data_IF_726982367923
#
_entry.id   IF_726982367923
#
_cell.length_a   1.000
_cell.length_b   1.000
_cell.length_c   1.000
_cell.angle_alpha   90.00
_cell.angle_beta   90.00
_cell.angle_gamma   90.00
#
_symmetry.space_group_name_H-M   'P 1'
#
loop_
_entity.id
_entity.type
_entity.pdbx_description
1 polymer ?
#
# COMPACT_ATOMS: atom_id res chain seq x y z
N UNK A 1 -21.16 -44.92 -13.67
CA UNK A 1 -21.00 -43.97 -13.22
C UNK A 1 -21.81 -43.02 -13.41
N UNK A 2 -22.52 -42.19 -11.92
CA UNK A 2 -23.28 -41.64 -12.26
C UNK A 2 -23.26 -40.27 -12.47
N UNK A 3 -23.21 -39.50 -13.57
CA UNK A 3 -22.57 -38.36 -13.82
C UNK A 3 -23.00 -37.05 -13.14
N UNK A 4 -22.09 -36.66 -12.66
CA UNK A 4 -22.69 -35.59 -11.57
C UNK A 4 -22.92 -34.58 -12.39
N UNK A 5 -22.65 -34.10 -13.18
CA UNK A 5 -22.34 -32.87 -14.66
C UNK A 5 -24.27 -32.98 -14.54
N UNK A 6 -24.83 -34.24 -15.47
CA UNK A 6 -25.87 -33.96 -15.82
C UNK A 6 -27.39 -34.09 -14.65
N UNK A 7 -26.94 -34.90 -13.10
CA UNK A 7 -27.86 -34.32 -11.63
C UNK A 7 -27.52 -32.30 -11.63
N UNK A 8 -26.66 -32.10 -11.93
CA UNK A 8 -26.23 -30.83 -11.29
C UNK A 8 -27.11 -29.30 -11.96
N UNK A 9 -26.86 -30.04 -13.22
CA UNK A 9 -27.49 -29.11 -14.72
C UNK A 9 -28.94 -29.48 -14.27
N UNK A 10 -29.55 -30.75 -14.48
CA UNK A 10 -30.77 -30.69 -13.96
C UNK A 10 -31.53 -30.01 -12.32
N UNK A 11 -30.87 -30.09 -11.66
CA UNK A 11 -31.24 -29.53 -10.18
C UNK A 11 -31.24 -27.96 -10.18
N UNK A 12 -30.67 -27.64 -10.89
CA UNK A 12 -29.91 -26.41 -11.00
C UNK A 12 -29.71 -25.79 -12.47
N UNK A 13 -31.24 -25.64 -13.49
CA UNK A 13 -30.97 -25.62 -14.98
C UNK A 13 -30.68 -23.78 -14.97
N UNK A 14 -29.90 -23.59 -16.03
CA UNK A 14 -29.16 -22.39 -16.21
C UNK A 14 -30.34 -21.20 -16.98
N UNK A 15 -30.83 -20.40 -16.65
CA UNK A 15 -31.91 -19.49 -16.85
C UNK A 15 -31.26 -18.46 -17.59
N UNK A 16 -30.50 -18.51 -18.11
CA UNK A 16 -29.32 -17.39 -18.88
C UNK A 16 -29.90 -17.67 -20.16
N UNK A 17 -30.75 -16.62 -21.24
CA UNK A 17 -31.16 -16.80 -22.58
C UNK A 17 -30.16 -18.04 -23.58
N UNK A 18 -30.56 -18.66 -24.35
CA UNK A 18 -29.96 -19.51 -25.45
C UNK A 18 -28.46 -19.01 -26.28
N UNK A 19 -28.85 -17.49 -26.18
CA UNK A 19 -27.73 -17.11 -27.31
C UNK A 19 -26.38 -16.25 -26.21
N UNK A 20 -26.75 -16.32 -24.67
CA UNK A 20 -25.60 -15.66 -23.93
C UNK A 20 -25.26 -17.46 -23.81
N UNK A 21 -25.47 -17.99 -23.58
CA UNK A 21 -24.59 -19.83 -23.16
C UNK A 21 -24.50 -19.89 -24.53
N UNK A 22 -24.65 -20.06 -25.79
CA UNK A 22 -23.89 -20.22 -27.37
C UNK A 22 -22.67 -19.07 -26.99
N UNK A 23 -22.41 -17.91 -26.96
CA UNK A 23 -21.61 -17.01 -26.85
C UNK A 23 -20.50 -17.01 -25.94
N UNK A 24 -21.29 -18.09 -24.74
CA UNK A 24 -20.43 -18.61 -23.74
C UNK A 24 -18.98 -19.45 -24.18
N UNK A 25 -20.29 -20.34 -24.28
CA UNK A 25 -19.39 -21.80 -25.47
C UNK A 25 -18.38 -21.78 -26.19
N UNK A 26 -18.75 -20.53 -27.14
CA UNK A 26 -17.75 -20.23 -28.40
C UNK A 26 -16.79 -19.48 -27.77
N UNK A 27 -16.71 -18.65 -26.49
CA UNK A 27 -15.48 -17.87 -26.11
C UNK A 27 -14.61 -18.90 -24.81
N UNK A 28 -15.31 -20.05 -24.53
CA UNK A 28 -14.41 -21.23 -23.69
C UNK A 28 -13.93 -21.84 -24.74
N UNK A 29 -14.60 -22.37 -25.97
CA UNK A 29 -14.07 -22.88 -26.72
C UNK A 29 -12.80 -21.76 -28.32
N UNK A 30 -12.65 -20.61 -27.80
CA UNK A 30 -11.68 -19.92 -28.56
C UNK A 30 -10.60 -19.85 -27.37
N UNK A 31 -10.58 -19.48 -26.51
CA UNK A 31 -9.71 -19.39 -25.01
C UNK A 31 -9.40 -20.94 -25.07
N UNK A 32 -10.00 -21.79 -24.89
CA UNK A 32 -9.46 -23.68 -24.77
C UNK A 32 -8.45 -23.70 -25.69
N UNK A 33 -8.23 -23.10 -27.06
CA UNK A 33 -7.49 -23.30 -28.01
C UNK A 33 -6.06 -22.13 -28.17
N UNK A 34 -6.07 -21.57 -27.05
CA UNK A 34 -4.70 -20.82 -26.71
C UNK A 34 -3.92 -21.85 -25.84
N UNK A 35 -2.41 -22.04 -26.29
CA UNK A 35 -2.13 -23.31 -26.10
C UNK A 35 -1.45 -22.96 -24.05
N UNK A 36 -1.73 -21.92 -23.31
CA UNK A 36 -1.24 -21.22 -22.30
C UNK A 36 -2.67 -21.19 -21.26
N UNK A 37 -3.78 -20.87 -22.11
CA UNK A 37 -4.77 -20.48 -21.57
C UNK A 37 -5.93 -21.77 -21.07
N UNK A 38 -6.64 -22.36 -20.26
CA UNK A 38 -7.68 -22.79 -20.17
C UNK A 38 -8.88 -22.35 -19.50
N UNK A 39 -10.33 -22.33 -19.66
CA UNK A 39 -11.45 -21.94 -18.86
C UNK A 39 -12.49 -23.08 -19.17
N UNK A 40 -13.22 -22.86 -17.92
CA UNK A 40 -13.96 -24.18 -17.33
C UNK A 40 -15.27 -22.92 -17.54
N UNK A 41 -16.20 -24.28 -17.85
CA UNK A 41 -17.84 -23.77 -18.21
C UNK A 41 -18.36 -22.95 -16.42
N UNK A 42 -17.48 -23.00 -15.62
CA UNK A 42 -18.15 -22.69 -14.45
C UNK A 42 -17.19 -20.86 -13.65
N UNK A 43 -16.55 -20.46 -14.76
CA UNK A 43 -15.78 -19.47 -15.04
C UNK A 43 -14.65 -19.77 -14.46
N UNK A 44 -14.01 -20.64 -13.97
CA UNK A 44 -12.76 -21.12 -13.63
C UNK A 44 -11.45 -20.87 -14.92
N UNK A 45 -10.69 -19.87 -14.17
CA UNK A 45 -9.63 -19.55 -15.73
C UNK A 45 -8.56 -20.14 -15.27
N UNK A 46 -7.46 -20.94 -15.65
CA UNK A 46 -6.13 -21.70 -15.29
C UNK A 46 -5.27 -21.09 -16.59
N UNK A 47 -3.90 -20.64 -16.33
CA UNK A 47 -2.94 -20.39 -17.04
C UNK A 47 -1.84 -21.33 -16.34
N UNK A 48 -0.75 -22.03 -17.90
CA UNK A 48 0.55 -22.12 -17.75
C UNK A 48 0.78 -21.26 -17.04
N UNK A 49 1.61 -21.91 -15.47
CA UNK A 49 2.96 -21.41 -14.78
C UNK A 49 3.88 -20.79 -15.21
N UNK A 50 4.39 -21.67 -16.47
CA UNK A 50 5.31 -21.66 -17.32
C UNK A 50 5.94 -19.88 -17.74
N UNK A 51 4.37 -19.95 -18.57
CA UNK A 51 4.11 -18.15 -19.43
C UNK A 51 4.49 -17.12 -18.02
N UNK A 52 3.62 -17.38 -16.54
CA UNK A 52 3.73 -16.49 -15.79
C UNK A 52 5.33 -16.24 -15.46
N UNK A 53 5.72 -17.29 -15.38
CA UNK A 53 7.30 -17.06 -14.86
C UNK A 53 8.11 -16.41 -15.62
N UNK A 54 8.20 -16.90 -16.98
CA UNK A 54 8.50 -16.17 -18.22
C UNK A 54 8.74 -14.58 -18.34
N UNK A 55 7.03 -14.57 -18.37
CA UNK A 55 6.58 -12.96 -18.37
C UNK A 55 7.33 -11.90 -17.18
N UNK A 56 7.62 -12.29 -15.84
CA UNK A 56 8.38 -12.06 -14.60
C UNK A 56 9.67 -11.82 -15.03
N UNK A 57 10.29 -13.22 -15.09
CA UNK A 57 11.64 -13.16 -15.59
C UNK A 57 12.08 -11.50 -16.69
N UNK A 58 11.47 -11.51 -18.04
CA UNK A 58 11.34 -10.71 -18.92
C UNK A 58 11.31 -9.16 -18.53
N UNK A 59 9.94 -8.77 -18.04
CA UNK A 59 9.77 -7.85 -16.70
C UNK A 59 10.89 -7.44 -16.07
N UNK A 60 11.42 -8.21 -15.15
CA UNK A 60 12.55 -7.75 -14.17
C UNK A 60 13.40 -7.98 -14.65
N UNK A 61 13.82 -8.06 -15.93
CA UNK A 61 15.20 -7.93 -17.00
C UNK A 61 15.29 -6.39 -17.64
N UNK A 62 13.86 -6.46 -17.95
CA UNK A 62 13.21 -4.97 -18.73
C UNK A 62 13.83 -3.83 -17.67
N UNK A 63 13.25 -3.80 -16.71
CA UNK A 63 13.24 -3.65 -15.27
C UNK A 63 14.70 -3.02 -14.64
N UNK A 64 15.56 -3.79 -14.95
CA UNK A 64 17.02 -3.94 -13.87
C UNK A 64 17.53 -2.48 -14.26
N UNK A 65 17.49 -1.77 -14.84
CA UNK A 65 17.69 -0.60 -14.64
C UNK A 65 17.65 0.66 -13.93
N UNK A 66 16.12 0.04 -13.23
CA UNK A 66 15.58 1.18 -12.23
C UNK A 66 15.90 0.52 -11.10
N UNK A 67 16.39 -0.67 -10.90
CA UNK A 67 16.94 -1.20 -9.38
C UNK A 67 18.01 -0.34 -9.34
N UNK A 68 18.25 0.25 -7.92
CA UNK A 68 19.84 0.44 -7.31
C UNK A 68 20.35 -0.24 -7.12
N UNK A 69 21.82 -0.69 -7.65
CA UNK A 69 22.43 -1.68 -7.50
C UNK A 69 23.26 -1.20 -5.83
N UNK A 70 22.54 -2.21 -4.56
CA UNK A 70 23.60 -2.14 -3.46
C UNK A 70 25.01 -2.90 -4.16
N UNK A 71 26.05 -1.14 -4.05
CA UNK A 71 27.03 -1.43 -4.00
C UNK A 71 27.83 -0.65 -5.51
N UNK A 72 27.18 -0.03 -5.84
CA UNK A 72 27.58 1.55 -6.65
C UNK A 72 27.90 2.53 -5.11
N UNK A 73 28.74 2.98 -5.56
CA UNK A 73 29.13 4.10 -4.82
C UNK A 73 28.00 5.43 -4.82
N UNK A 74 27.06 5.88 -4.33
CA UNK A 74 26.12 7.04 -4.21
C UNK A 74 27.35 7.88 -5.27
N UNK A 75 26.54 8.72 -6.56
CA UNK A 75 27.57 9.51 -7.08
C UNK A 75 26.85 10.29 -5.99
N UNK A 76 27.76 11.22 -5.38
CA UNK A 76 27.59 12.14 -4.89
C UNK A 76 26.73 12.92 -5.84
N UNK A 77 25.67 13.72 -5.94
CA UNK A 77 25.07 14.72 -6.80
C UNK A 77 25.91 16.34 -6.77
N UNK A 78 27.04 16.23 -7.48
CA UNK A 78 27.98 17.76 -7.15
C UNK A 78 26.87 18.59 -7.73
N UNK A 79 26.04 18.98 -6.52
CA UNK A 79 25.88 20.50 -6.98
C UNK A 79 26.76 21.10 -7.05
N UNK A 80 26.94 22.07 -7.87
CA UNK A 80 28.20 22.89 -8.35
C UNK A 80 28.38 23.72 -7.19
N UNK A 81 29.60 23.60 -6.74
CA UNK A 81 30.17 24.75 -5.54
C UNK A 81 31.24 25.62 -6.75
N UNK A 82 30.60 26.61 -7.22
CA UNK A 82 31.42 27.65 -7.30
C UNK A 82 30.80 29.06 -6.06
N UNK A 83 31.76 29.17 -5.19
CA UNK A 83 31.92 30.82 -4.13
C UNK A 83 32.23 30.07 -3.08
N UNK A 84 33.30 30.30 -2.62
CA UNK A 84 34.22 29.91 -1.31
C UNK A 84 34.02 31.77 -1.12
N UNK A 85 33.68 31.69 -0.16
CA UNK A 85 34.02 33.05 0.97
C UNK A 85 33.52 32.51 2.14
N UNK A 86 34.42 32.27 3.29
CA UNK A 86 35.10 32.81 4.62
C UNK A 86 33.92 32.22 5.52
N UNK A 87 34.73 31.74 6.38
CA UNK A 87 34.26 30.98 7.90
C UNK A 87 34.46 31.98 8.68
N UNK A 88 33.29 32.13 9.35
CA UNK A 88 33.15 32.73 11.25
C UNK A 88 31.68 33.34 11.22
N UNK A 89 31.27 33.40 12.28
CA UNK A 89 30.45 34.39 13.21
C UNK A 89 29.28 34.14 13.08
N UNK A 90 28.42 32.90 13.77
CA UNK A 90 26.88 33.09 15.02
C UNK A 90 25.78 33.94 14.20
N UNK A 91 24.95 32.64 14.50
CA UNK A 91 23.48 32.88 14.60
C UNK A 91 22.57 33.83 13.80
N UNK A 92 21.26 32.96 13.72
CA UNK A 92 20.37 33.40 13.56
C UNK A 92 19.71 34.05 11.63
N UNK A 93 19.39 32.80 10.97
CA UNK A 93 18.24 33.36 9.92
C UNK A 93 17.86 32.08 9.31
N UNK A 94 16.82 31.96 9.34
CA UNK A 94 16.52 30.77 9.06
C UNK A 94 15.45 30.58 7.60
N UNK A 95 15.66 29.75 6.85
CA UNK A 95 14.98 29.02 5.57
C UNK A 95 16.11 28.75 4.45
N UNK A 96 15.74 27.37 3.34
CA UNK A 96 14.56 27.06 3.26
C UNK A 96 14.81 25.66 4.00
N UNK A 97 13.37 25.33 4.39
CA UNK A 97 13.01 23.78 4.83
C UNK A 97 14.45 22.52 5.20
N UNK A 98 14.47 23.16 6.43
CA UNK A 98 15.38 21.41 7.00
C UNK A 98 14.67 20.17 6.75
N UNK A 99 14.78 19.44 5.53
CA UNK A 99 14.11 18.39 5.64
C UNK A 99 14.20 17.32 6.47
N UNK A 100 12.94 17.06 7.26
CA UNK A 100 12.53 16.64 8.42
C UNK A 100 12.70 14.64 7.82
N UNK A 101 13.61 14.11 8.25
CA UNK A 101 13.94 12.96 8.16
C UNK A 101 13.14 12.16 8.91
N UNK A 102 11.95 11.39 8.66
CA UNK A 102 11.45 10.98 9.63
C UNK A 102 11.03 9.71 8.87
N UNK A 103 10.56 8.71 9.52
CA UNK A 103 10.38 7.24 9.49
C UNK A 103 8.86 7.36 10.24
N UNK A 104 7.95 6.24 9.37
CA UNK A 104 6.45 5.97 10.04
C UNK A 104 6.97 4.69 11.34
N UNK A 105 6.03 5.24 11.83
CA UNK A 105 5.72 4.22 13.30
C UNK A 105 4.49 3.86 12.84
N UNK A 106 3.41 2.73 12.82
CA UNK A 106 2.31 2.03 12.87
C UNK A 106 2.36 1.32 14.41
N UNK A 107 0.99 1.82 14.68
CA UNK A 107 0.65 1.59 16.71
C UNK A 107 -0.78 1.54 16.62
N UNK A 108 -1.20 0.38 17.46
CA UNK A 108 -2.81 -0.24 17.85
C UNK A 108 -3.24 -0.16 19.02
N UNK A 109 -3.75 0.46 19.45
CA UNK A 109 -4.51 0.70 20.72
C UNK A 109 -5.55 -0.03 20.80
N UNK A 110 -5.77 -0.65 21.91
CA UNK A 110 -7.47 -1.37 22.68
C UNK A 110 -7.75 -0.31 23.32
N UNK A 111 -8.99 0.52 22.98
CA UNK A 111 -9.94 1.56 24.17
C UNK A 111 -10.58 0.36 25.52
N UNK A 112 -10.62 1.11 26.13
CA UNK A 112 -11.45 0.14 27.30
C UNK A 112 -13.11 0.18 26.84
N UNK A 113 -13.28 0.85 25.86
CA UNK A 113 -15.22 0.46 25.13
C UNK A 113 -14.56 -1.13 24.17
N UNK A 114 -13.87 -1.57 23.98
CA UNK A 114 -13.66 -2.76 23.46
C UNK A 114 -13.18 -2.19 22.12
N UNK A 115 -13.31 -0.92 21.76
CA UNK A 115 -12.45 -0.59 20.28
C UNK A 115 -10.98 -0.76 20.06
N UNK A 116 -10.56 -0.84 18.50
CA UNK A 116 -9.45 -0.77 18.16
C UNK A 116 -9.11 0.38 17.17
N UNK A 117 -8.26 1.27 17.84
CA UNK A 117 -7.70 2.23 16.97
C UNK A 117 -6.31 1.98 16.85
N UNK A 118 -6.17 2.76 15.19
CA UNK A 118 -4.97 2.34 14.63
C UNK A 118 -4.15 3.98 14.66
N UNK A 119 -2.85 4.14 15.25
CA UNK A 119 -2.18 5.23 15.50
C UNK A 119 -0.97 5.46 14.19
N UNK A 120 -1.11 6.13 13.33
CA UNK A 120 0.23 6.64 12.46
C UNK A 120 0.51 7.76 12.86
N UNK A 121 2.21 7.05 13.15
CA UNK A 121 3.01 8.35 14.19
C UNK A 121 4.28 8.55 13.13
N UNK A 122 5.17 9.40 13.34
CA UNK A 122 6.37 9.76 12.71
C UNK A 122 7.60 9.88 13.62
N UNK A 123 8.52 8.99 13.79
CA UNK A 123 9.76 9.21 14.33
C UNK A 123 10.66 9.86 13.39
N UNK A 124 11.35 11.17 13.96
CA UNK A 124 12.43 11.69 13.84
C UNK A 124 13.59 10.92 13.53
N UNK A 125 14.62 11.22 13.10
CA UNK A 125 15.77 10.57 12.85
C UNK A 125 16.76 11.32 13.69
N UNK A 126 16.53 12.21 13.66
CA UNK A 126 17.57 13.27 14.40
C UNK A 126 17.31 13.30 15.70
N UNK A 127 16.22 13.06 16.50
CA UNK A 127 15.60 13.57 17.38
C UNK A 127 15.19 12.10 18.59
N UNK A 128 15.11 11.48 17.45
CA UNK A 128 14.63 9.87 17.72
C UNK A 128 12.78 9.97 18.73
N UNK A 129 12.45 11.35 18.58
CA UNK A 129 10.81 11.65 19.49
C UNK A 129 9.92 11.12 18.27
N UNK A 130 8.80 11.26 19.38
CA UNK A 130 7.34 10.81 18.29
C UNK A 130 6.80 11.85 18.15
N UNK A 131 5.90 11.59 17.31
CA UNK A 131 4.28 12.53 17.04
C UNK A 131 3.69 11.56 16.23
N UNK A 132 2.35 11.93 16.72
CA UNK A 132 1.29 11.45 15.78
C UNK A 132 0.80 12.02 14.79
N UNK A 133 0.45 11.61 13.83
CA UNK A 133 0.10 12.09 12.16
C UNK A 133 -1.26 11.55 12.03
N UNK A 134 -1.94 10.78 12.37
CA UNK A 134 -3.24 10.58 12.24
C UNK A 134 -3.56 9.43 12.98
N UNK A 135 -4.93 9.46 13.64
CA UNK A 135 -5.44 8.26 14.34
C UNK A 135 -6.98 7.62 13.58
N UNK A 136 -7.24 6.47 13.37
CA UNK A 136 -8.51 5.90 12.53
C UNK A 136 -8.81 4.56 13.54
N UNK A 137 -10.21 4.52 14.14
CA UNK A 137 -11.52 3.83 14.75
C UNK A 137 -11.52 3.11 14.33
N UNK A 138 -10.94 1.17 14.16
CA UNK A 138 -11.18 0.50 14.02
C UNK A 138 -12.49 -0.64 14.24
N UNK A 139 -12.57 -0.10 15.12
CA UNK A 139 -14.16 -1.45 15.73
C UNK A 139 -15.04 -0.69 16.49
N UNK A 140 -15.98 0.55 16.29
CA UNK A 140 -16.70 1.23 16.77
C UNK A 140 -17.91 1.17 15.99
N UNK A 141 -18.08 1.00 15.44
CA UNK A 141 -19.89 0.95 14.93
C UNK A 141 -20.10 0.32 13.34
N UNK A 142 -20.74 -0.57 13.36
CA UNK A 142 -21.30 -1.35 12.32
C UNK A 142 -20.51 -2.00 11.49
N UNK A 143 -20.82 -3.49 11.35
CA UNK A 143 -20.43 -4.50 10.43
C UNK A 143 -20.15 -4.50 9.22
N UNK A 144 -19.04 -3.73 8.96
CA UNK A 144 -18.75 -3.80 7.67
C UNK A 144 -17.21 -3.14 8.09
N UNK A 145 -16.27 -3.70 7.72
CA UNK A 145 -15.16 -3.21 7.21
C UNK A 145 -15.19 -2.19 5.96
N UNK A 146 -15.14 -1.11 5.95
CA UNK A 146 -15.65 0.28 4.82
C UNK A 146 -14.07 -0.38 4.00
N UNK A 147 -14.70 -0.66 2.41
CA UNK A 147 -14.45 -0.58 1.25
C UNK A 147 -13.05 -0.18 0.74
N UNK A 148 -11.95 0.79 1.61
CA UNK A 148 -11.29 1.26 1.53
C UNK A 148 -10.47 1.44 3.27
N UNK A 149 -9.18 0.98 3.34
CA UNK A 149 -8.64 1.06 4.55
C UNK A 149 -7.66 2.29 4.62
N UNK A 150 -8.69 3.38 4.14
CA UNK A 150 -7.99 4.83 3.90
C UNK A 150 -6.89 5.54 3.10
N UNK A 151 -7.12 5.44 1.81
CA UNK A 151 -6.57 5.65 0.98
C UNK A 151 -6.24 7.37 0.85
N UNK A 152 -6.54 8.28 1.76
CA UNK A 152 -6.10 9.35 2.81
C UNK A 152 -5.31 9.54 3.58
N UNK A 153 -4.33 8.22 3.62
CA UNK A 153 -3.72 8.07 5.22
C UNK A 153 -2.61 8.57 5.35
N UNK A 154 -1.77 8.46 3.71
CA UNK A 154 -0.31 8.94 3.31
C UNK A 154 -0.25 10.90 3.03
N UNK A 155 -1.77 11.08 2.59
CA UNK A 155 -1.96 12.27 2.05
C UNK A 155 -2.22 13.18 3.73
N UNK A 156 -2.61 12.61 4.51
CA UNK A 156 -3.14 13.03 5.96
C UNK A 156 -1.67 13.08 6.94
N UNK A 157 -0.42 11.79 6.58
CA UNK A 157 0.70 12.06 7.11
C UNK A 157 1.59 13.23 6.76
N UNK A 158 1.46 13.49 5.22
CA UNK A 158 2.21 14.28 4.21
C UNK A 158 1.52 15.76 4.69
N UNK A 159 0.06 16.13 4.74
CA UNK A 159 -0.21 17.40 5.59
C UNK A 159 0.03 17.46 6.95
N UNK A 160 0.53 16.40 7.54
CA UNK A 160 0.64 16.49 9.12
C UNK A 160 2.37 17.43 9.21
N UNK A 161 2.93 16.54 8.37
CA UNK A 161 4.40 17.07 8.14
C UNK A 161 4.71 18.29 7.66
N UNK A 162 3.71 18.95 6.60
CA UNK A 162 3.65 20.37 6.05
C UNK A 162 3.63 20.97 6.75
N UNK A 163 2.84 20.97 8.03
CA UNK A 163 1.77 21.87 9.03
C UNK A 163 2.74 22.42 9.68
N UNK A 164 3.58 21.78 9.99
CA UNK A 164 4.79 22.05 11.23
C UNK A 164 4.18 21.67 12.74
N UNK A 165 2.85 21.48 12.84
CA UNK A 165 2.13 21.21 14.25
C UNK A 165 2.47 20.02 15.16
N UNK A 166 3.32 19.25 14.22
CA UNK A 166 3.57 17.80 14.88
C UNK A 166 4.03 18.60 16.55
N UNK A 167 3.42 17.47 17.81
CA UNK A 167 3.72 17.55 18.60
C UNK A 167 4.88 16.50 19.05
N UNK A 168 5.84 16.60 19.25
CA UNK A 168 7.09 15.86 19.69
C UNK A 168 6.97 15.38 21.05
N UNK A 169 7.48 13.93 21.19
CA UNK A 169 7.52 13.75 22.43
C UNK A 169 8.44 12.41 22.69
N UNK A 170 9.02 12.01 23.78
CA UNK A 170 10.07 11.73 24.21
C UNK A 170 9.57 9.68 23.48
N UNK A 171 8.54 9.21 24.18
CA UNK A 171 7.63 8.02 23.60
C UNK A 171 7.03 8.10 22.85
N UNK A 172 6.51 6.88 21.81
CA UNK A 172 5.29 6.57 21.56
C UNK A 172 4.02 6.48 22.10
N UNK A 173 4.17 6.00 23.57
CA UNK A 173 2.94 5.94 24.51
C UNK A 173 2.52 7.30 24.30
N UNK A 174 3.21 7.97 25.16
CA UNK A 174 3.26 10.01 25.60
C UNK A 174 2.49 10.41 24.29
N UNK A 175 3.24 10.31 23.15
CA UNK A 175 2.15 10.59 21.73
C UNK A 175 1.02 10.47 21.57
N UNK A 176 0.32 8.87 21.90
CA UNK A 176 -0.59 8.69 21.74
C UNK A 176 -1.58 9.22 22.69
N UNK A 177 -0.98 8.93 24.05
CA UNK A 177 -1.41 9.37 25.46
C UNK A 177 -2.52 11.68 25.08
N UNK A 178 -0.88 12.04 24.46
CA UNK A 178 -1.34 13.13 24.36
C UNK A 178 -2.29 14.00 23.45
N UNK A 179 -2.35 12.63 22.22
CA UNK A 179 -3.24 12.91 21.41
C UNK A 179 -5.03 12.28 21.68
N UNK A 180 -4.96 11.39 22.11
CA UNK A 180 -6.35 10.88 23.01
C UNK A 180 -6.95 11.65 23.99
N UNK A 181 -5.80 12.66 24.58
CA UNK A 181 -6.33 13.54 25.54
C UNK A 181 -6.89 15.05 24.84
N UNK A 182 -6.39 15.24 23.64
CA UNK A 182 -6.62 16.66 22.69
C UNK A 182 -7.69 16.38 21.56
N UNK A 183 -8.65 15.22 21.73
CA UNK A 183 -9.75 14.77 21.38
C UNK A 183 -10.73 15.15 21.73
#
# INVERSE_FOLDING_TARGET
>A
MINFHRLTSWLFPDRRPDWEQKREREFILAANKLKTLSVTDRGGMSIDPEEIREQIIASREQLKHLVRKPGAPSSTLKVATDTQVDQEAILLKGGPADALDCVEVVVWRRLPSGAAVRYVCVQSLVTGSYAVATASLFSGGTESLPPWVDGNTSREVATALQSRQLRWFGSVSEAMNAWDEAL
#
